data_IF_462555479305
#
_entry.id   IF_462555479305
#
_cell.length_a   1.000
_cell.length_b   1.000
_cell.length_c   1.000
_cell.angle_alpha   90.00
_cell.angle_beta   90.00
_cell.angle_gamma   90.00
#
_symmetry.space_group_name_H-M   'P 1'
#
loop_
_entity.id
_entity.type
_entity.pdbx_description
1 polymer ?
#
# COMPACT_ATOMS: atom_id res chain seq x y z
N UNK A 1 -7.22 3.92 0.35
CA UNK A 1 -5.70 3.95 1.32
C UNK A 1 -5.98 3.33 1.89
N UNK A 2 -5.00 3.17 3.05
CA UNK A 2 -5.17 2.55 4.53
C UNK A 2 -3.45 3.53 5.31
N UNK A 3 -4.26 3.97 6.18
CA UNK A 3 -2.77 4.59 7.39
C UNK A 3 -2.79 4.30 8.87
N UNK A 4 -1.33 4.08 8.80
CA UNK A 4 -0.71 2.80 10.34
C UNK A 4 0.34 3.48 10.87
N UNK A 5 0.84 2.76 11.53
CA UNK A 5 2.01 2.38 12.39
C UNK A 5 2.97 1.59 11.97
N UNK A 6 4.07 1.85 11.39
CA UNK A 6 4.47 0.81 10.75
C UNK A 6 5.56 0.21 12.13
N UNK A 7 6.07 1.27 13.12
CA UNK A 7 6.90 0.82 13.88
C UNK A 7 5.63 1.11 15.38
N UNK A 8 6.10 0.95 16.00
CA UNK A 8 5.17 1.09 17.63
C UNK A 8 6.41 2.65 18.42
N UNK A 9 7.74 2.80 17.69
CA UNK A 9 8.24 4.37 18.53
C UNK A 9 8.52 5.32 17.69
N UNK A 10 7.14 5.35 16.88
CA UNK A 10 6.61 6.62 15.88
C UNK A 10 5.65 7.40 16.11
N UNK A 11 5.24 8.01 17.17
CA UNK A 11 4.33 9.00 17.72
C UNK A 11 3.10 9.63 16.68
N UNK A 12 3.24 8.66 15.37
CA UNK A 12 2.00 9.44 14.39
C UNK A 12 2.10 9.05 13.63
N UNK A 13 1.04 8.60 13.05
CA UNK A 13 0.33 7.75 11.86
C UNK A 13 0.70 8.19 10.31
N UNK A 14 2.00 8.03 10.50
CA UNK A 14 2.36 8.55 8.87
C UNK A 14 2.91 7.60 7.87
N UNK A 15 3.24 6.25 8.23
CA UNK A 15 2.78 5.27 7.40
C UNK A 15 1.48 5.24 6.53
N UNK A 16 1.81 4.83 5.06
CA UNK A 16 0.54 4.67 4.11
C UNK A 16 0.80 3.07 3.19
N UNK A 17 -0.53 3.10 2.93
CA UNK A 17 -0.64 1.99 1.90
C UNK A 17 -1.92 2.75 1.18
N UNK A 18 -1.71 2.53 -0.57
CA UNK A 18 -2.34 2.97 -1.60
C UNK A 18 -2.28 2.17 -2.37
N UNK A 19 -3.46 1.76 -3.06
CA UNK A 19 -3.11 0.95 -4.40
C UNK A 19 -4.03 1.68 -5.44
N UNK A 20 -3.00 1.72 -6.82
CA UNK A 20 -3.78 2.76 -7.84
C UNK A 20 -3.98 1.92 -8.73
N UNK A 21 -5.25 1.89 -9.59
CA UNK A 21 -5.63 0.50 -10.39
C UNK A 21 -6.30 1.48 -12.02
N UNK A 22 -6.10 0.86 -13.10
CA UNK A 22 -6.95 0.62 -13.98
C UNK A 22 -8.26 0.16 -14.51
N UNK A 23 -8.65 0.59 -15.49
CA UNK A 23 -10.31 -0.25 -15.64
C UNK A 23 -9.91 -1.57 -15.54
N UNK A 24 -9.40 -2.06 -15.98
CA UNK A 24 -8.02 -3.86 -16.15
C UNK A 24 -7.90 -4.40 -14.88
N UNK A 25 -7.90 -3.65 -13.73
CA UNK A 25 -7.45 -3.89 -12.10
C UNK A 25 -5.70 -4.34 -12.47
N UNK A 26 -5.31 -3.59 -13.18
CA UNK A 26 -4.00 -3.64 -13.58
C UNK A 26 -3.17 -1.98 -12.47
N UNK A 27 -2.21 -2.04 -11.85
CA UNK A 27 -1.44 -0.86 -11.43
C UNK A 27 -0.40 -1.00 -10.47
N UNK A 28 -0.72 -0.76 -9.72
CA UNK A 28 0.45 -0.64 -8.46
C UNK A 28 -0.47 -0.34 -7.07
N UNK A 29 0.55 -0.93 -6.18
CA UNK A 29 0.50 -0.53 -4.73
C UNK A 29 1.96 0.16 -4.11
N UNK A 30 1.78 1.12 -3.80
CA UNK A 30 2.65 2.06 -3.09
C UNK A 30 2.62 2.39 -1.74
N UNK A 31 3.62 1.91 -0.61
CA UNK A 31 3.74 2.35 0.97
C UNK A 31 4.11 2.93 1.22
N UNK A 32 4.26 3.97 1.22
CA UNK A 32 5.09 4.97 2.03
C UNK A 32 5.45 4.63 3.54
N UNK A 33 6.64 4.02 4.08
CA UNK A 33 6.97 3.59 5.89
C UNK A 33 7.87 4.94 6.20
N UNK A 34 7.23 5.20 6.91
CA UNK A 34 7.92 6.64 8.10
C UNK A 34 8.76 6.28 9.09
N UNK A 35 9.79 6.53 9.12
CA UNK A 35 10.33 5.88 10.54
C UNK A 35 11.23 7.52 11.01
N UNK A 36 11.45 7.52 12.27
CA UNK A 36 12.41 8.71 12.94
C UNK A 36 13.42 9.27 12.43
N UNK A 37 14.31 8.68 11.31
CA UNK A 37 15.06 9.17 10.54
C UNK A 37 14.88 9.58 8.90
N UNK A 38 14.02 8.46 8.88
CA UNK A 38 14.11 7.96 7.33
C UNK A 38 12.02 7.93 6.91
N UNK A 39 12.64 8.40 5.24
CA UNK A 39 11.44 8.08 4.88
C UNK A 39 11.22 6.94 3.95
N UNK A 40 11.00 5.73 3.70
CA UNK A 40 10.98 4.91 2.48
C UNK A 40 9.74 5.00 1.70
N UNK A 41 9.57 4.92 0.57
CA UNK A 41 8.29 4.73 -0.40
C UNK A 41 8.98 3.06 -1.50
N UNK A 42 7.83 2.42 -1.28
CA UNK A 42 7.89 1.24 -2.05
C UNK A 42 6.74 0.93 -2.96
N UNK A 43 6.98 0.71 -4.24
CA UNK A 43 5.81 0.25 -4.92
C UNK A 43 5.98 -1.11 -5.36
N UNK A 44 4.76 -1.97 -5.71
CA UNK A 44 4.72 -3.03 -5.78
C UNK A 44 3.45 -3.25 -7.40
N UNK A 45 3.98 -3.45 -8.14
CA UNK A 45 3.09 -3.75 -9.43
C UNK A 45 1.79 -4.73 -9.02
N UNK A 46 0.52 -4.23 -9.88
CA UNK A 46 -0.42 -5.19 -9.72
C UNK A 46 -0.77 -5.42 -11.23
N UNK A 47 -0.74 -6.93 -11.08
CA UNK A 47 -1.35 -7.26 -12.11
C UNK A 47 -3.38 -8.01 -12.53
N UNK A 48 -4.22 -7.58 -12.91
CA UNK A 48 -5.22 -8.62 -12.97
C UNK A 48 -5.77 -8.63 -11.42
N UNK A 49 -6.04 -7.68 -10.52
CA UNK A 49 -5.69 -7.74 -9.32
C UNK A 49 -5.17 -8.66 -8.02
N UNK A 50 -3.95 -8.60 -8.70
CA UNK A 50 -3.02 -9.65 -7.80
C UNK A 50 -1.56 -8.67 -7.74
N UNK A 51 -0.85 -9.08 -7.26
CA UNK A 51 0.49 -8.44 -6.98
C UNK A 51 1.66 -9.84 -7.84
N UNK A 52 2.28 -9.09 -8.45
CA UNK A 52 3.03 -9.67 -9.86
C UNK A 52 4.39 -10.30 -9.09
N UNK A 53 5.39 -10.17 -8.07
CA UNK A 53 6.56 -10.26 -7.94
C UNK A 53 6.31 -10.79 -6.32
N UNK A 54 6.04 -9.74 -5.34
CA UNK A 54 5.97 -9.86 -4.20
C UNK A 54 4.44 -9.61 -3.35
N UNK A 55 4.33 -10.64 -2.06
CA UNK A 55 3.37 -10.74 -1.25
C UNK A 55 3.05 -9.25 -0.85
N UNK A 56 1.75 -8.86 -0.42
CA UNK A 56 1.18 -7.68 0.06
C UNK A 56 1.33 -8.13 1.34
N UNK A 57 1.61 -7.17 2.19
CA UNK A 57 1.43 -6.95 3.64
C UNK A 57 -0.24 -6.66 3.52
N UNK A 58 -0.45 -6.67 5.51
CA UNK A 58 -2.01 -6.73 5.46
C UNK A 58 -2.89 -5.14 4.78
N UNK A 59 -2.08 -4.08 5.34
CA UNK A 59 -2.15 -3.13 5.18
C UNK A 59 -2.45 -2.48 3.56
N UNK A 60 -1.24 -3.41 2.78
CA UNK A 60 -1.05 -2.80 1.31
C UNK A 60 -2.29 -3.79 0.97
N UNK A 61 -3.05 -5.10 1.25
CA UNK A 61 -3.84 -5.55 1.09
C UNK A 61 -5.49 -5.09 1.38
N UNK A 62 -5.60 -4.52 2.24
CA UNK A 62 -6.29 -4.05 2.99
C UNK A 62 -6.71 -2.72 1.59
N UNK A 63 -5.57 -2.13 0.97
CA UNK A 63 -5.38 -0.62 0.39
C UNK A 63 -6.17 -1.88 -0.84
N UNK A 64 -5.75 -2.01 -1.38
CA UNK A 64 -5.80 -3.05 -2.94
C UNK A 64 -7.25 -3.67 -2.63
N UNK A 65 -7.34 -4.07 -1.53
CA UNK A 65 -9.44 -4.80 -1.86
C UNK A 65 -10.18 -3.47 -1.58
N UNK A 66 -9.95 -1.86 -1.33
CA UNK A 66 -10.43 -0.78 -1.01
C UNK A 66 -10.86 -0.07 -2.68
N UNK A 67 -9.59 -0.48 -3.47
CA UNK A 67 -9.80 -0.14 -4.86
C UNK A 67 -10.65 -0.90 -5.24
N UNK A 68 -10.67 -2.11 -5.10
CA UNK A 68 -11.39 -3.16 -6.08
C UNK A 68 -13.06 -2.99 -5.97
N UNK A 69 -13.23 -2.88 -4.16
CA UNK A 69 -14.60 -2.47 -3.76
C UNK A 69 -15.41 -1.47 -4.50
N UNK A 70 -14.45 -0.05 -5.02
CA UNK A 70 -15.05 0.84 -5.03
C UNK A 70 -16.00 0.79 -6.95
N UNK A 71 -16.20 -0.34 -7.47
CA UNK A 71 -17.50 -0.28 -8.36
C UNK A 71 -18.74 0.04 -8.25
#
# INVERSE_FOLDING_TARGET
>A
MVTYNAFDNVGNNMSFSIAVLDDNDDGMVMTGIYTRENSYIYAKPIKKSQPVDKELSTEEKEALTKALTRG
#
